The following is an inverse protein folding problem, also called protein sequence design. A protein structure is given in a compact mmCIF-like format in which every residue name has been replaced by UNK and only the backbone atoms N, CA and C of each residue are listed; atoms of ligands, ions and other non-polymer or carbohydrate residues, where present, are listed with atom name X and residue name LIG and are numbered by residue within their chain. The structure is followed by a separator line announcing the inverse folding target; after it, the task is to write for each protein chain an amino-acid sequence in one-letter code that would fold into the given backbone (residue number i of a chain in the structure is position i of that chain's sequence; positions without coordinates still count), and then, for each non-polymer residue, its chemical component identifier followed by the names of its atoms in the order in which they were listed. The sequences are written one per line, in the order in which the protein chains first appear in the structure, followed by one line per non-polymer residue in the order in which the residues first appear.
data_IF_952400345658
#
_entry.id   IF_952400345658
#
_cell.length_a   1.000
_cell.length_b   1.000
_cell.length_c   1.000
_cell.angle_alpha   90.00
_cell.angle_beta   90.00
_cell.angle_gamma   90.00
#
_symmetry.space_group_name_H-M   'P 1'
#
loop_
_entity.id
_entity.type
_entity.pdbx_description
1 polymer ?
#
# COMPACT_ATOMS: atom_id res chain seq x y z
N UNK A 1 20.93 -3.80 19.52
CA UNK A 1 20.71 -3.02 17.67
C UNK A 1 19.97 -3.35 17.20
N UNK A 2 18.80 -2.58 16.62
CA UNK A 2 17.56 -3.27 15.97
C UNK A 2 18.28 -3.56 14.47
N UNK A 3 18.15 -4.38 13.70
CA UNK A 3 19.04 -4.67 12.13
C UNK A 3 18.32 -3.44 11.17
N UNK A 4 17.87 -2.28 11.67
CA UNK A 4 17.60 -1.64 10.60
C UNK A 4 18.44 -0.58 10.99
N UNK A 5 19.38 -0.33 12.16
CA UNK A 5 20.29 0.92 12.42
C UNK A 5 21.47 0.59 11.86
N UNK A 6 22.05 0.22 11.29
CA UNK A 6 22.73 -0.12 9.67
C UNK A 6 22.49 0.37 8.75
N UNK A 7 21.25 0.18 8.39
CA UNK A 7 20.43 0.97 7.06
C UNK A 7 20.22 2.50 6.13
N UNK A 8 20.50 3.02 5.60
CA UNK A 8 20.63 3.94 5.30
C UNK A 8 19.03 4.81 5.40
N UNK A 9 18.67 5.77 5.78
CA UNK A 9 17.37 6.58 5.65
C UNK A 9 16.50 6.26 4.56
N UNK A 10 17.29 6.23 3.46
CA UNK A 10 16.72 5.87 2.12
C UNK A 10 16.42 4.37 1.79
N UNK A 11 17.66 3.76 2.09
CA UNK A 11 17.19 2.08 2.17
C UNK A 11 15.96 1.65 2.99
N UNK A 12 15.85 2.22 4.33
CA UNK A 12 14.89 1.59 4.68
C UNK A 12 13.23 2.38 4.91
N UNK A 13 13.25 3.46 3.65
CA UNK A 13 12.21 4.13 3.40
C UNK A 13 12.07 3.16 1.95
N UNK A 14 12.69 2.61 1.07
CA UNK A 14 12.55 1.84 -0.05
C UNK A 14 12.31 0.53 0.03
N UNK A 15 12.44 -0.11 1.14
CA UNK A 15 12.27 -1.28 1.63
C UNK A 15 10.65 -1.21 2.31
N UNK A 16 10.65 0.06 3.00
CA UNK A 16 8.99 -0.27 3.37
C UNK A 16 7.82 0.23 2.55
N UNK A 17 8.74 0.83 1.03
CA UNK A 17 7.52 1.26 -0.14
C UNK A 17 7.51 0.16 -1.02
N UNK A 18 8.70 -1.04 -0.67
CA UNK A 18 9.10 -1.92 -2.17
C UNK A 18 9.25 -1.82 -3.41
N UNK A 19 9.91 -0.22 -3.03
CA UNK A 19 10.33 0.66 -4.12
C UNK A 19 11.22 1.89 -3.80
N UNK A 20 12.36 2.04 -4.60
CA UNK A 20 13.30 3.22 -4.53
C UNK A 20 12.82 4.08 -5.24
N UNK A 21 12.53 5.05 -4.60
CA UNK A 21 12.18 6.38 -5.04
C UNK A 21 12.89 7.82 -4.99
N UNK A 22 13.08 8.25 -6.40
CA UNK A 22 14.18 9.72 -6.26
C UNK A 22 13.69 10.68 -5.28
N UNK A 23 12.49 10.67 -5.18
CA UNK A 23 11.69 12.02 -4.23
C UNK A 23 12.60 11.63 -2.96
N UNK A 24 12.27 10.11 -2.50
CA UNK A 24 12.58 9.36 -1.27
C UNK A 24 13.54 9.95 -0.84
N UNK A 25 14.91 9.40 -1.60
CA UNK A 25 16.13 9.61 -1.51
C UNK A 25 16.28 10.89 -1.50
N UNK A 26 16.20 11.76 -1.92
CA UNK A 26 16.02 13.36 -1.61
C UNK A 26 15.82 13.42 -0.23
N UNK A 27 14.68 13.48 0.15
CA UNK A 27 14.27 13.98 1.49
C UNK A 27 15.22 13.17 2.27
N UNK A 28 15.59 11.89 2.24
CA UNK A 28 16.42 11.18 3.25
C UNK A 28 17.74 11.49 3.11
N UNK A 29 18.14 12.40 2.45
CA UNK A 29 19.54 13.04 2.42
C UNK A 29 19.08 14.24 2.79
N UNK A 30 18.22 15.31 2.26
CA UNK A 30 18.65 16.76 2.81
C UNK A 30 17.76 16.73 3.78
N UNK A 31 16.79 16.66 4.24
CA UNK A 31 15.58 16.48 5.61
C UNK A 31 15.91 15.11 6.25
N UNK A 32 17.09 14.63 6.73
CA UNK A 32 16.80 13.45 7.38
C UNK A 32 16.05 12.95 8.53
N UNK A 33 15.78 14.20 9.15
CA UNK A 33 15.10 14.46 10.65
C UNK A 33 13.41 14.15 10.58
N UNK A 34 13.03 14.42 9.01
CA UNK A 34 11.69 14.26 7.95
C UNK A 34 11.51 12.87 8.20
N UNK A 35 12.66 12.62 7.47
CA UNK A 35 12.71 11.11 6.87
C UNK A 35 11.89 9.90 8.25
N UNK A 36 13.33 10.67 9.09
CA UNK A 36 12.91 9.88 10.65
C UNK A 36 11.40 9.79 11.22
N UNK A 37 10.61 10.99 11.16
CA UNK A 37 9.88 11.11 11.52
C UNK A 37 8.47 10.44 10.72
N UNK A 38 9.04 10.40 9.53
CA UNK A 38 8.19 9.76 8.65
C UNK A 38 7.73 8.36 8.47
N UNK A 39 9.15 7.67 8.80
CA UNK A 39 9.47 6.17 9.44
C UNK A 39 8.76 5.72 10.43
N UNK A 40 8.82 6.83 11.79
CA UNK A 40 8.42 6.62 12.72
C UNK A 40 6.99 6.66 12.97
N UNK A 41 6.16 7.41 12.00
CA UNK A 41 4.80 7.54 12.03
C UNK A 41 4.18 6.11 11.27
N UNK A 42 5.34 5.83 10.48
CA UNK A 42 4.98 4.13 10.16
C UNK A 42 4.89 3.40 11.20
N UNK A 43 5.67 3.01 11.94
CA UNK A 43 5.94 2.46 12.54
C UNK A 43 4.90 2.22 14.05
N UNK A 44 4.02 3.67 14.63
CA UNK A 44 3.12 4.25 15.29
C UNK A 44 1.70 3.78 14.77
N UNK A 45 1.96 3.25 13.24
CA UNK A 45 0.74 2.92 12.59
C UNK A 45 0.59 1.64 12.60
N UNK A 46 1.08 0.96 12.51
CA UNK A 46 1.52 -0.63 12.24
C UNK A 46 1.54 -1.72 13.05
N UNK A 47 2.53 -1.00 14.45
CA UNK A 47 3.25 -1.58 15.53
C UNK A 47 2.08 -2.43 16.05
N UNK A 48 1.00 -1.52 16.58
CA UNK A 48 0.08 -1.52 16.94
C UNK A 48 -1.48 -2.01 17.02
N UNK A 49 -1.78 -3.39 16.93
CA UNK A 49 -3.75 -3.57 16.74
C UNK A 49 -3.79 -3.03 17.82
N UNK A 50 -5.05 -1.92 16.76
CA UNK A 50 -5.61 -1.01 18.02
C UNK A 50 -6.74 -1.86 17.32
N UNK A 51 -7.92 -1.15 16.99
CA UNK A 51 -9.33 -1.57 16.73
C UNK A 51 -9.32 -2.21 15.30
N UNK A 52 -8.80 -2.12 13.95
CA UNK A 52 -8.55 -3.16 13.14
C UNK A 52 -6.93 -3.71 13.26
N UNK A 53 -7.50 -4.96 12.74
CA UNK A 53 -6.52 -5.62 12.33
C UNK A 53 -5.46 -5.45 11.00
N UNK A 54 -4.38 -6.14 11.03
CA UNK A 54 -3.44 -5.64 9.15
C UNK A 54 -4.51 -6.16 8.38
N UNK A 55 -5.28 -6.88 8.14
CA UNK A 55 -5.90 -7.06 6.52
C UNK A 55 -7.06 -5.82 6.10
N UNK A 56 -7.75 -5.14 8.03
CA UNK A 56 -8.36 -3.92 7.82
C UNK A 56 -7.90 -2.28 7.22
N UNK A 57 -6.56 -2.52 7.98
CA UNK A 57 -5.44 -1.40 7.54
C UNK A 57 -5.15 -1.90 5.77
N UNK A 58 -4.89 -2.80 5.28
CA UNK A 58 -4.55 -3.03 4.01
C UNK A 58 -5.80 -2.53 2.78
N UNK A 59 -6.47 -2.65 3.26
CA UNK A 59 -8.39 -2.14 2.54
C UNK A 59 -8.40 -1.01 2.99
N UNK A 60 -8.02 -0.21 4.45
CA UNK A 60 -8.28 1.43 4.21
C UNK A 60 -7.18 1.85 3.26
N UNK A 61 -5.44 1.33 3.30
CA UNK A 61 -5.02 1.58 2.52
C UNK A 61 -5.10 1.56 1.04
N UNK A 62 -5.82 0.34 0.13
CA UNK A 62 -6.47 0.35 -0.33
C UNK A 62 -7.92 0.90 -1.25
N UNK A 63 -8.17 1.53 -0.58
CA UNK A 63 -9.56 2.67 -0.40
C UNK A 63 -8.82 3.97 -0.95
N UNK A 64 -8.27 4.66 0.07
CA UNK A 64 -7.39 5.82 -0.13
C UNK A 64 -6.46 5.73 -1.17
N UNK A 65 -5.76 5.32 -1.76
CA UNK A 65 -4.66 5.23 -2.73
C UNK A 65 -5.73 5.32 -3.96
N UNK A 66 -7.25 4.41 -4.06
CA UNK A 66 -7.69 4.34 -5.50
C UNK A 66 -8.72 5.85 -5.42
N UNK A 67 -8.93 6.53 -4.03
CA UNK A 67 -9.87 7.87 -4.36
C UNK A 67 -8.28 8.63 -4.60
N UNK A 68 -7.42 8.51 -4.21
CA UNK A 68 -6.16 9.70 -5.01
C UNK A 68 -6.28 9.88 -6.31
N UNK A 69 -6.15 8.71 -6.64
CA UNK A 69 -6.19 8.61 -8.32
C UNK A 69 -4.89 8.03 -8.76
N UNK A 70 -5.26 8.01 -10.27
CA UNK A 70 -4.23 7.04 -10.68
C UNK A 70 -2.92 8.19 -11.49
N UNK A 71 -1.73 7.80 -11.05
CA UNK A 71 -0.89 8.88 -11.64
C UNK A 71 0.57 7.92 -11.47
N UNK A 72 1.47 7.73 -11.94
CA UNK A 72 2.87 6.85 -12.02
C UNK A 72 3.98 6.13 -10.74
N UNK A 73 3.55 7.30 -9.59
CA UNK A 73 3.80 7.73 -8.33
C UNK A 73 3.09 6.40 -8.03
N UNK A 74 1.11 6.84 -7.43
CA UNK A 74 0.15 5.83 -6.85
C UNK A 74 -0.13 4.65 -7.19
N UNK A 75 0.17 3.80 -8.41
CA UNK A 75 -0.18 3.04 -8.73
C UNK A 75 0.49 1.97 -8.54
N UNK A 76 2.03 2.04 -8.61
CA UNK A 76 2.46 0.95 -7.96
C UNK A 76 2.37 0.94 -6.41
N UNK A 77 2.42 1.76 -5.79
CA UNK A 77 1.93 1.83 -4.40
C UNK A 77 0.03 0.74 -3.86
N UNK A 78 -0.63 1.58 -5.21
CA UNK A 78 -1.76 0.88 -4.71
C UNK A 78 -1.95 -0.67 -5.01
N UNK A 79 -0.97 -1.10 -6.07
CA UNK A 79 -0.76 -2.44 -6.77
C UNK A 79 -0.35 -3.25 -5.33
N UNK A 80 0.79 -2.57 -4.58
CA UNK A 80 1.97 -3.08 -3.44
C UNK A 80 0.91 -3.83 -2.00
N UNK A 81 -0.20 -2.69 -2.04
CA UNK A 81 -1.28 -2.76 -0.77
C UNK A 81 -2.23 -3.93 -1.19
N UNK A 82 -2.89 -3.73 -2.37
CA UNK A 82 -3.34 -4.84 -3.01
C UNK A 82 -3.03 -6.05 -2.97
N UNK A 83 -1.54 -6.47 -3.42
CA UNK A 83 -1.04 -7.78 -3.25
C UNK A 83 -1.03 -8.33 -1.74
N UNK A 84 -0.59 -7.17 -0.80
CA UNK A 84 -0.22 -7.78 0.74
C UNK A 84 -1.76 -8.16 0.76
N UNK A 85 -2.87 -7.33 0.79
CA UNK A 85 -4.23 -7.31 1.15
C UNK A 85 -4.45 -8.88 0.80
N UNK A 86 -4.74 -9.49 -0.35
CA UNK A 86 -5.02 -10.28 -1.11
C UNK A 86 -4.11 -11.55 -0.58
N UNK A 87 -2.74 -11.06 -0.10
CA UNK A 87 -2.24 -12.21 0.73
C UNK A 87 -2.11 -12.75 1.96
N UNK A 88 -2.86 -11.25 3.00
CA UNK A 88 -3.56 -11.84 4.12
C UNK A 88 -5.08 -12.47 4.01
N UNK A 89 -5.39 -12.69 2.80
CA UNK A 89 -6.93 -13.20 2.39
C UNK A 89 -7.87 -12.22 2.25
N UNK A 90 -7.73 -10.63 2.12
CA UNK A 90 -8.81 -10.00 1.66
C UNK A 90 -9.57 -10.46 0.13
N UNK A 91 -10.64 -11.26 0.19
CA UNK A 91 -11.25 -11.16 -1.36
C UNK A 91 -11.22 -10.30 -2.01
N UNK A 92 -10.78 -10.98 -4.04
CA UNK A 92 -11.29 -9.56 -4.47
C UNK A 92 -12.60 -9.11 -4.41
N UNK A 93 -14.22 -9.97 -4.50
CA UNK A 93 -14.55 -9.78 -4.13
C UNK A 93 -15.19 -8.34 -2.59
N UNK A 94 -14.25 -8.70 -1.85
CA UNK A 94 -14.88 -7.43 -0.61
C UNK A 94 -14.19 -6.05 -1.11
N UNK A 95 -12.63 -6.53 -1.72
CA UNK A 95 -11.97 -5.19 -2.33
C UNK A 95 -13.26 -4.63 -3.20
N UNK A 96 -13.73 -5.15 -4.13
CA UNK A 96 -14.43 -4.64 -5.46
C UNK A 96 -16.04 -4.05 -4.47
N UNK A 97 -16.41 -4.29 -3.60
CA UNK A 97 -17.55 -4.00 -2.39
C UNK A 97 -16.93 -2.67 -1.83
N UNK A 98 -15.71 -2.97 -1.86
CA UNK A 98 -15.38 -1.38 -0.56
C UNK A 98 -15.32 -0.39 -1.80
N UNK A 99 -14.83 -0.66 -2.99
CA UNK A 99 -14.72 0.18 -3.69
C UNK A 99 -16.14 0.82 -4.46
N UNK A 100 -16.99 0.27 -4.57
CA UNK A 100 -18.20 0.29 -4.85
C UNK A 100 -18.94 1.13 -4.05
N UNK A 101 -18.47 1.33 -2.36
CA UNK A 101 -18.99 1.98 -1.61
C UNK A 101 -18.46 3.84 -1.65
N UNK A 102 -17.19 3.82 -2.33
CA UNK A 102 -16.36 4.93 -2.17
C UNK A 102 -17.39 5.36 -3.65
N UNK A 103 -17.26 5.32 -4.58
CA UNK A 103 -17.83 5.46 -5.84
C UNK A 103 -18.93 7.08 -5.88
N UNK A 104 -20.20 6.93 -4.97
CA UNK A 104 -21.03 7.92 -4.46
C UNK A 104 -20.14 9.46 -3.83
N UNK A 105 -19.36 8.97 -3.20
CA UNK A 105 -18.96 10.36 -2.60
C UNK A 105 -17.58 10.88 -3.48
N UNK A 106 -16.78 9.97 -4.10
CA UNK A 106 -15.50 9.85 -4.66
C UNK A 106 -15.24 9.80 -6.33
N UNK A 107 -16.91 9.35 -7.06
CA UNK A 107 -17.15 8.94 -8.82
C UNK A 107 -16.68 8.02 -9.01
N UNK A 108 -16.93 7.75 -10.29
CA UNK A 108 -16.78 6.00 -10.62
C UNK A 108 -15.40 5.76 -11.23
N UNK A 109 -14.31 6.41 -10.74
CA UNK A 109 -13.02 6.51 -11.73
C UNK A 109 -12.24 5.59 -10.52
N UNK A 110 -12.77 5.80 -8.98
CA UNK A 110 -12.42 5.17 -8.16
C UNK A 110 -12.36 3.60 -8.37
N UNK A 111 -13.57 3.28 -8.46
CA UNK A 111 -14.35 1.55 -8.61
C UNK A 111 -13.37 1.37 -10.27
N UNK A 112 -13.64 2.06 -11.72
CA UNK A 112 -12.75 1.62 -12.56
C UNK A 112 -11.06 1.39 -12.22
N UNK A 113 -10.44 2.30 -11.82
CA UNK A 113 -8.89 2.37 -11.29
C UNK A 113 -7.99 1.25 -10.69
N UNK A 114 -9.24 1.40 -9.30
CA UNK A 114 -9.06 0.41 -8.08
C UNK A 114 -8.79 -1.31 -8.69
N UNK A 115 -10.26 -1.79 -9.39
CA UNK A 115 -10.35 -3.02 -9.98
C UNK A 115 -9.58 -3.41 -10.99
N UNK A 116 -9.27 -2.22 -12.13
CA UNK A 116 -7.81 -2.57 -12.76
C UNK A 116 -6.70 -2.92 -12.25
N UNK A 117 -6.34 -2.36 -11.03
CA UNK A 117 -5.06 -2.23 -10.38
C UNK A 117 -4.91 -3.87 -9.76
N UNK A 118 -6.53 -4.00 -8.95
CA UNK A 118 -6.96 -5.52 -8.06
C UNK A 118 -6.51 -6.57 -9.55
N UNK A 119 -6.86 -6.54 -10.23
CA UNK A 119 -7.02 -7.68 -11.26
C UNK A 119 -5.43 -7.63 -11.93
N UNK A 120 -4.66 -6.89 -12.03
CA UNK A 120 -3.19 -6.54 -12.44
C UNK A 120 -2.34 -7.20 -11.36
N UNK A 121 -2.95 -6.96 -9.98
CA UNK A 121 -2.24 -7.33 -8.64
C UNK A 121 -2.51 -9.12 -8.94
N UNK A 122 -3.79 -9.36 -8.96
CA UNK A 122 -3.70 -10.74 -9.09
C UNK A 122 -3.56 -11.75 -10.49
N UNK A 123 -3.10 -10.74 -11.51
CA UNK A 123 -2.59 -11.97 -12.50
C UNK A 123 -0.77 -12.03 -12.10
N UNK A 124 -0.57 -10.98 -11.37
CA UNK A 124 1.08 -11.22 -10.89
C UNK A 124 0.91 -12.07 -9.78
N UNK A 125 0.33 -12.34 -8.77
CA UNK A 125 0.01 -12.84 -7.75
C UNK A 125 0.26 -14.63 -7.93
N UNK A 126 -0.89 -14.56 -9.12
CA UNK A 126 -1.33 -15.91 -9.51
C UNK A 126 -0.14 -16.77 -10.55
N UNK A 127 0.66 -15.73 -10.77
CA UNK A 127 2.00 -15.84 -11.92
C UNK A 127 2.87 -16.88 -10.21
N UNK A 128 2.84 -16.28 -9.38
CA UNK A 128 4.05 -16.67 -8.26
C UNK A 128 3.18 -18.09 -7.23
N UNK A 129 2.01 -18.56 -8.31
CA UNK A 129 1.23 -19.41 -7.32
C UNK A 129 0.57 -19.18 -6.17
N UNK A 130 -0.43 -17.75 -5.79
CA UNK A 130 -1.07 -17.35 -5.32
C UNK A 130 -2.80 -17.80 -6.24
N UNK A 131 -3.52 -18.41 -5.09
CA UNK A 131 -5.12 -18.81 -5.89
C UNK A 131 -5.65 -17.73 -4.80
N UNK A 132 -7.18 -17.05 -5.59
CA UNK A 132 -8.05 -16.09 -4.78
C UNK A 132 -8.92 -17.48 -3.77
N UNK A 133 -9.08 -17.28 -2.40
CA UNK A 133 -10.11 -17.96 -1.67
C UNK A 133 -11.18 -18.33 -2.27
N UNK A 134 -11.74 -19.58 -2.25
CA UNK A 134 -12.97 -20.17 -2.70
C UNK A 134 -14.18 -19.28 -1.96
#
# INVERSE_FOLDING_TARGET
MSPDSEKSLADQIAERRGKRYPAHAFIAEKFPDYMEALLRLDDVIREKERLFDEKMHELFHILALAVAGSNPYNQPHLKQHLKKGLELGLRPEEIGEALMVCVNPCGAKVLTYGVTCMLEAMAELESGGWRPPE
#
